data_IF_881474395100
#
_entry.id   IF_881474395100
#
_cell.length_a   1.000
_cell.length_b   1.000
_cell.length_c   1.000
_cell.angle_alpha   90.00
_cell.angle_beta   90.00
_cell.angle_gamma   90.00
#
_symmetry.space_group_name_H-M   'P 1'
#
loop_
_entity.id
_entity.type
_entity.pdbx_description
1 polymer ?
#
# COMPACT_ATOMS: atom_id res chain seq x y z
N UNK A 1 -23.71 35.67 42.14
CA UNK A 1 -23.47 34.94 41.14
C UNK A 1 -22.32 34.76 40.39
N UNK A 2 -21.34 34.12 40.68
CA UNK A 2 -20.06 33.62 40.65
C UNK A 2 -19.96 32.60 39.04
N UNK A 3 -20.16 32.62 38.08
CA UNK A 3 -19.88 32.09 37.23
C UNK A 3 -18.68 31.07 36.82
N UNK A 4 -18.77 30.18 37.52
CA UNK A 4 -17.13 29.02 37.38
C UNK A 4 -16.71 28.78 35.95
N UNK A 5 -16.22 29.49 34.99
CA UNK A 5 -15.98 28.80 34.09
C UNK A 5 -14.95 27.70 33.82
N UNK A 6 -15.67 25.92 33.69
CA UNK A 6 -14.66 25.19 33.49
C UNK A 6 -14.23 24.97 32.30
N UNK A 7 -12.46 24.94 32.18
CA UNK A 7 -12.29 24.86 30.89
C UNK A 7 -12.32 23.52 30.40
N UNK A 8 -13.25 23.52 29.58
CA UNK A 8 -13.38 22.26 28.54
C UNK A 8 -11.47 21.96 27.62
N UNK A 9 -11.02 21.26 28.58
CA UNK A 9 -9.78 20.71 27.94
C UNK A 9 -10.50 19.81 26.72
N UNK A 10 -10.29 20.77 25.58
CA UNK A 10 -9.88 20.18 24.24
C UNK A 10 -9.05 19.35 23.75
N UNK A 11 -9.25 17.88 24.35
CA UNK A 11 -7.96 16.53 24.08
C UNK A 11 -8.18 17.02 22.92
N UNK A 12 -7.39 17.47 21.64
CA UNK A 12 -7.09 17.24 20.76
C UNK A 12 -6.89 15.91 20.19
N UNK A 13 -7.66 14.95 19.83
CA UNK A 13 -7.54 13.42 18.94
C UNK A 13 -6.60 13.70 18.55
N UNK A 14 -5.04 13.54 18.67
CA UNK A 14 -3.98 13.20 17.27
C UNK A 14 -4.71 12.22 16.59
N UNK A 15 -5.24 12.06 15.42
CA UNK A 15 -5.03 10.97 14.40
C UNK A 15 -3.82 10.16 14.28
N UNK A 16 -4.22 8.80 15.75
CA UNK A 16 -3.39 8.02 15.68
C UNK A 16 -3.26 6.93 14.89
N UNK A 17 -4.60 7.14 13.37
CA UNK A 17 -4.03 6.60 12.15
C UNK A 17 -3.40 6.42 11.13
N UNK A 18 -3.45 5.81 10.25
CA UNK A 18 -2.35 5.54 8.86
C UNK A 18 -2.87 6.86 8.24
N UNK A 19 -1.86 7.65 7.29
CA UNK A 19 -2.51 8.75 6.63
C UNK A 19 -2.26 8.78 4.65
N UNK A 20 -3.50 8.32 4.46
CA UNK A 20 -3.55 8.01 2.91
C UNK A 20 -3.11 9.19 2.01
N UNK A 21 -2.74 9.28 1.23
CA UNK A 21 -2.38 10.57 0.01
C UNK A 21 -2.64 9.69 -1.67
N UNK A 22 -3.26 10.20 -2.18
CA UNK A 22 -3.77 9.52 -3.65
C UNK A 22 -2.47 11.05 -4.34
N UNK A 23 -2.03 10.35 -5.33
CA UNK A 23 -0.81 11.03 -5.99
C UNK A 23 -1.62 11.69 -7.75
N UNK A 24 -2.50 10.83 -7.90
CA UNK A 24 -2.98 10.67 -9.07
C UNK A 24 -4.26 10.14 -9.25
N UNK A 25 -4.34 10.09 -10.48
CA UNK A 25 -6.54 9.51 -10.66
C UNK A 25 -6.07 8.28 -11.10
N UNK A 26 -5.14 7.17 -10.64
CA UNK A 26 -4.65 5.98 -11.15
C UNK A 26 -4.65 5.26 -9.98
N UNK A 27 -3.70 4.37 -9.55
CA UNK A 27 -3.41 3.53 -8.55
C UNK A 27 -1.73 3.76 -7.66
N UNK A 28 -1.14 5.44 -8.01
CA UNK A 28 -0.39 5.74 -7.16
C UNK A 28 -0.76 6.12 -5.68
N UNK A 29 -0.72 5.88 -4.95
CA UNK A 29 -0.70 6.21 -3.33
C UNK A 29 0.28 6.37 -2.42
N UNK A 30 0.88 7.08 -1.38
CA UNK A 30 1.48 7.09 -0.49
C UNK A 30 0.52 7.18 0.97
N UNK A 31 1.46 6.19 1.33
CA UNK A 31 0.90 5.45 2.75
C UNK A 31 1.88 6.20 3.92
N UNK A 32 1.36 6.74 4.78
CA UNK A 32 2.17 7.46 6.06
C UNK A 32 1.37 6.90 7.10
N UNK A 33 2.20 5.73 7.63
CA UNK A 33 2.22 4.57 9.10
C UNK A 33 2.96 5.34 10.15
N UNK A 34 1.80 5.41 11.22
CA UNK A 34 2.23 6.13 12.46
C UNK A 34 3.00 4.55 12.88
N UNK A 35 4.17 4.88 13.89
CA UNK A 35 5.19 3.43 14.01
C UNK A 35 6.01 3.93 15.31
N UNK A 36 5.94 2.63 16.08
CA UNK A 36 7.10 3.22 17.30
C UNK A 36 8.43 3.90 17.24
N UNK A 37 8.76 4.99 18.22
CA UNK A 37 9.97 5.59 17.86
C UNK A 37 11.03 4.86 17.84
N UNK A 38 11.23 3.45 18.07
CA UNK A 38 11.97 2.54 18.62
C UNK A 38 12.34 1.74 16.44
N UNK A 39 10.99 1.96 16.27
CA UNK A 39 11.04 1.59 14.53
C UNK A 39 11.98 2.53 13.85
N UNK A 40 11.44 3.80 13.93
CA UNK A 40 12.18 4.92 13.19
C UNK A 40 12.50 5.92 13.84
N UNK A 41 13.05 7.08 13.15
CA UNK A 41 13.55 8.18 14.46
C UNK A 41 12.23 9.38 14.27
N UNK A 42 11.85 9.46 13.22
CA UNK A 42 10.63 10.27 13.50
C UNK A 42 8.90 9.82 13.52
N UNK A 43 8.99 8.53 14.02
CA UNK A 43 7.60 7.87 14.78
C UNK A 43 6.69 7.74 13.17
N UNK A 44 7.54 7.58 12.58
CA UNK A 44 6.66 7.21 10.78
C UNK A 44 7.43 6.17 9.88
N UNK A 45 6.27 5.76 9.07
CA UNK A 45 6.89 5.25 7.97
C UNK A 45 6.12 5.01 6.66
N UNK A 46 6.58 5.25 5.60
CA UNK A 46 6.00 5.86 4.40
C UNK A 46 6.83 4.94 3.55
N UNK A 47 5.15 3.99 2.72
CA UNK A 47 4.80 3.14 2.02
C UNK A 47 4.79 3.88 0.62
N UNK A 48 5.17 3.71 -0.44
CA UNK A 48 4.86 4.20 -1.85
C UNK A 48 4.45 2.92 -3.03
N UNK A 49 3.48 3.33 -3.06
CA UNK A 49 2.26 2.12 -4.07
C UNK A 49 2.30 2.49 -5.57
N UNK A 50 2.54 1.41 -6.08
CA UNK A 50 2.26 1.39 -7.94
C UNK A 50 2.45 2.65 -8.30
N UNK A 51 4.13 3.41 -8.36
CA UNK A 51 4.26 4.65 -8.55
C UNK A 51 4.48 5.03 -9.98
N UNK A 52 3.73 5.86 -10.33
CA UNK A 52 3.86 6.40 -12.10
C UNK A 52 3.13 7.64 -11.62
N UNK A 53 4.19 8.85 -11.79
CA UNK A 53 4.39 9.72 -11.34
C UNK A 53 4.47 11.07 -12.79
N UNK A 54 4.33 10.65 -14.21
CA UNK A 54 5.03 11.16 -14.86
C UNK A 54 5.10 10.33 -16.62
N UNK A 55 4.92 10.80 -17.34
CA UNK A 55 5.90 10.19 -18.75
C UNK A 55 4.26 8.99 -19.26
N UNK A 56 4.34 8.92 -20.31
CA UNK A 56 3.69 7.84 -21.11
C UNK A 56 3.66 6.59 -20.38
N UNK A 57 2.73 5.48 -20.69
CA UNK A 57 2.88 4.11 -20.13
C UNK A 57 3.12 3.24 -21.53
N UNK A 58 3.59 2.13 -21.61
CA UNK A 58 3.70 1.39 -22.66
C UNK A 58 3.90 -0.41 -22.59
N UNK A 59 2.88 -0.65 -22.89
CA UNK A 59 2.81 -2.04 -22.73
C UNK A 59 3.36 -2.78 -23.85
N UNK A 60 4.03 -3.73 -24.05
CA UNK A 60 4.13 -5.03 -25.14
C UNK A 60 4.80 -3.90 -26.34
N UNK A 61 3.81 -3.26 -27.51
CA UNK A 61 4.53 -2.49 -28.06
C UNK A 61 3.67 -0.76 -28.14
N UNK A 62 4.22 -0.09 -28.27
CA UNK A 62 4.21 1.38 -28.18
C UNK A 62 2.97 1.94 -29.12
N UNK A 63 2.77 0.86 -30.34
CA UNK A 63 2.06 0.83 -31.65
C UNK A 63 0.35 0.33 -31.02
N UNK A 64 0.65 -0.18 -30.03
CA UNK A 64 -1.08 -1.03 -29.51
C UNK A 64 -1.40 -1.00 -28.20
N UNK A 65 -0.59 -0.11 -27.19
CA UNK A 65 -0.68 -0.40 -25.88
C UNK A 65 0.30 1.25 -25.35
N UNK A 66 -0.34 2.72 -25.41
CA UNK A 66 0.02 3.17 -24.79
C UNK A 66 -0.86 4.35 -23.77
N UNK A 67 -0.58 4.21 -22.50
CA UNK A 67 -1.56 5.17 -21.90
C UNK A 67 -0.61 6.30 -21.17
N UNK A 68 -1.74 7.13 -20.95
CA UNK A 68 -1.25 8.65 -20.34
C UNK A 68 -2.14 8.98 -19.28
N UNK A 69 -1.52 9.98 -18.42
CA UNK A 69 -2.40 10.34 -17.43
C UNK A 69 -3.43 11.25 -18.39
N UNK A 70 -4.91 11.02 -17.50
CA UNK A 70 -6.09 11.67 -17.76
C UNK A 70 -5.76 12.85 -16.93
N UNK A 71 -5.29 12.93 -15.48
CA UNK A 71 -5.24 13.57 -14.68
C UNK A 71 -3.47 13.14 -14.47
N UNK A 72 -3.17 14.71 -14.36
CA UNK A 72 -1.29 14.53 -14.15
C UNK A 72 -1.46 14.42 -12.15
N UNK A 73 -0.26 13.49 -12.25
CA UNK A 73 0.23 13.57 -10.72
C UNK A 73 0.02 14.90 -10.07
N UNK A 74 0.04 14.89 -8.61
CA UNK A 74 -0.02 15.93 -7.87
C UNK A 74 1.27 16.40 -7.96
N UNK A 75 2.36 15.37 -7.51
CA UNK A 75 3.66 15.42 -7.79
C UNK A 75 4.55 15.45 -9.49
N UNK A 76 5.63 15.99 -9.41
CA UNK A 76 6.37 15.32 -10.84
C UNK A 76 7.33 14.34 -10.97
N UNK A 77 8.21 14.41 -9.53
CA UNK A 77 9.13 13.63 -9.21
C UNK A 77 8.66 13.25 -7.54
N UNK A 78 9.35 12.08 -7.25
CA UNK A 78 9.55 11.24 -5.84
C UNK A 78 10.26 12.36 -5.01
N UNK A 79 10.91 13.09 -5.16
CA UNK A 79 11.81 14.15 -5.03
C UNK A 79 10.95 15.25 -3.62
N UNK A 80 9.56 15.26 -4.66
CA UNK A 80 8.59 16.71 -4.45
C UNK A 80 7.59 16.20 -3.41
N UNK A 81 7.84 15.08 -3.24
CA UNK A 81 6.96 14.09 -2.07
C UNK A 81 6.72 14.54 -0.67
N UNK A 82 8.28 15.29 -0.31
CA UNK A 82 9.01 16.29 0.44
C UNK A 82 8.62 14.92 1.79
N UNK A 83 8.59 13.79 1.95
CA UNK A 83 9.10 12.96 2.52
C UNK A 83 10.07 12.06 1.96
N UNK A 84 10.82 11.11 2.88
CA UNK A 84 11.73 9.78 2.79
C UNK A 84 10.60 8.73 2.58
N UNK A 85 10.88 8.16 1.45
CA UNK A 85 10.59 6.15 1.26
C UNK A 85 10.57 5.56 1.81
N UNK A 86 10.05 4.85 3.03
CA UNK A 86 10.46 3.52 3.46
C UNK A 86 10.51 2.28 2.93
N UNK A 87 9.40 2.32 2.11
CA UNK A 87 9.16 1.17 1.21
C UNK A 87 8.60 1.54 0.12
N UNK A 88 9.11 0.41 -1.12
CA UNK A 88 7.66 0.48 -2.33
C UNK A 88 7.21 -0.99 -2.00
N UNK A 89 5.85 -0.91 -2.43
CA UNK A 89 4.66 -2.24 -2.55
C UNK A 89 4.61 -1.77 -4.27
N UNK A 90 4.59 -3.22 -5.08
CA UNK A 90 4.25 -3.11 -6.40
C UNK A 90 3.43 -4.64 -6.15
N UNK A 91 2.26 -3.85 -6.87
CA UNK A 91 0.47 -4.97 -6.78
C UNK A 91 0.89 -6.01 -8.36
N UNK A 92 1.62 -5.69 -9.17
CA UNK A 92 1.64 -6.43 -10.49
C UNK A 92 2.65 -5.85 -11.70
N UNK A 93 3.18 -6.54 -12.79
CA UNK A 93 4.70 -6.23 -13.00
C UNK A 93 4.26 -5.26 -14.46
N UNK A 94 2.86 -4.79 -14.85
CA UNK A 94 2.26 -3.77 -15.95
C UNK A 94 3.09 -2.65 -15.43
N UNK A 95 3.14 -2.49 -16.92
CA UNK A 95 3.78 -0.92 -16.36
C UNK A 95 3.64 0.47 -15.75
N UNK A 96 2.31 0.69 -15.81
CA UNK A 96 1.22 1.68 -14.85
C UNK A 96 1.63 1.41 -13.30
N UNK A 97 1.94 0.12 -13.12
CA UNK A 97 1.99 -0.22 -11.71
C UNK A 97 3.43 -0.49 -11.53
N UNK A 98 4.79 -0.70 -12.08
CA UNK A 98 6.22 -0.92 -12.83
C UNK A 98 6.39 0.00 -13.20
N UNK A 99 6.29 1.49 -13.12
CA UNK A 99 6.70 2.47 -14.27
C UNK A 99 8.24 2.76 -13.57
N UNK A 100 9.05 2.33 -14.85
CA UNK A 100 10.57 2.19 -14.56
C UNK A 100 11.15 3.87 -13.99
N UNK A 101 10.28 4.79 -15.13
CA UNK A 101 11.32 5.51 -14.94
C UNK A 101 11.01 6.63 -13.25
N UNK A 102 9.78 6.22 -13.24
CA UNK A 102 9.45 6.63 -11.69
C UNK A 102 10.23 5.88 -10.51
N UNK A 103 10.50 4.50 -10.24
CA UNK A 103 10.51 3.97 -9.63
C UNK A 103 12.17 3.91 -9.81
N UNK A 104 13.22 4.17 -10.53
CA UNK A 104 14.80 4.35 -10.47
C UNK A 104 15.12 5.85 -9.97
N UNK A 105 13.61 6.73 -9.70
CA UNK A 105 14.22 7.86 -9.00
C UNK A 105 14.16 7.64 -7.38
N UNK A 106 13.87 6.62 -7.03
CA UNK A 106 14.04 6.03 -5.73
C UNK A 106 15.08 5.57 -5.11
N UNK A 107 15.25 5.51 -3.70
CA UNK A 107 16.98 5.08 -3.33
C UNK A 107 17.20 3.59 -3.68
N UNK A 108 17.77 3.17 -3.76
CA UNK A 108 18.47 1.59 -4.65
C UNK A 108 17.99 0.65 -3.36
N UNK A 109 18.66 1.97 -2.19
CA UNK A 109 18.43 0.57 -0.87
C UNK A 109 16.94 0.84 0.12
N UNK A 110 16.06 1.79 -1.03
CA UNK A 110 14.48 1.33 0.00
C UNK A 110 14.11 -0.03 -0.59
N UNK A 111 13.26 -1.26 0.25
CA UNK A 111 13.05 -2.12 0.24
C UNK A 111 11.89 -2.31 -0.71
N UNK A 112 11.78 -3.22 -1.66
CA UNK A 112 10.50 -3.62 -2.41
C UNK A 112 9.88 -4.43 -2.05
N UNK A 113 8.83 -4.51 -1.82
CA UNK A 113 7.93 -5.92 -1.99
C UNK A 113 6.62 -5.73 -2.99
N UNK A 114 6.79 -6.67 -3.62
CA UNK A 114 6.42 -7.30 -4.67
C UNK A 114 5.55 -8.53 -5.26
N UNK A 115 4.40 -8.68 -6.08
CA UNK A 115 4.48 -9.99 -6.58
C UNK A 115 5.11 -10.36 -7.18
N UNK A 116 5.29 -12.01 -7.27
CA UNK A 116 6.54 -12.31 -8.32
C UNK A 116 6.58 -11.86 -9.46
N UNK A 117 5.89 -11.86 -10.25
CA UNK A 117 6.21 -11.39 -11.78
C UNK A 117 6.77 -9.94 -11.59
N UNK A 118 6.41 -8.97 -10.83
CA UNK A 118 6.65 -7.63 -10.56
C UNK A 118 8.45 -7.46 -9.74
N UNK A 119 8.51 -8.45 -9.18
CA UNK A 119 9.68 -8.57 -8.38
C UNK A 119 10.60 -9.22 -9.33
N UNK A 120 10.21 -10.42 -10.47
CA UNK A 120 10.92 -10.66 -11.22
C UNK A 120 11.90 -9.42 -12.19
N UNK A 121 10.68 -8.90 -12.92
CA UNK A 121 10.95 -7.17 -13.59
C UNK A 121 11.85 -6.44 -13.05
N UNK A 122 11.22 -5.82 -12.04
CA UNK A 122 11.92 -5.12 -11.31
C UNK A 122 13.72 -5.42 -11.00
N UNK A 123 14.21 -6.43 -10.34
CA UNK A 123 14.96 -7.32 -10.34
C UNK A 123 16.10 -7.14 -11.85
N UNK A 124 15.23 -7.21 -12.63
CA UNK A 124 15.74 -7.33 -14.48
C UNK A 124 16.54 -5.74 -14.43
N UNK A 125 16.34 -4.67 -13.69
CA UNK A 125 17.01 -3.22 -13.52
C UNK A 125 18.49 -3.03 -13.11
N UNK A 126 18.28 -4.02 -12.20
CA UNK A 126 19.59 -4.05 -11.04
C UNK A 126 20.05 -2.97 -10.11
N UNK A 127 18.47 -2.39 -9.90
CA UNK A 127 18.65 -0.73 -9.21
C UNK A 127 18.74 -1.35 -7.77
N UNK A 128 17.27 -2.15 -7.22
CA UNK A 128 17.03 -2.20 -5.28
C UNK A 128 18.24 -3.17 -5.44
N UNK A 129 18.26 -2.73 -4.19
CA UNK A 129 19.66 -4.00 -3.54
C UNK A 129 18.21 -5.15 -2.66
N UNK A 130 16.75 -4.71 -2.58
CA UNK A 130 16.45 -5.48 -1.78
C UNK A 130 15.37 -5.61 -2.09
N UNK A 131 15.00 -6.76 -2.63
CA UNK A 131 13.39 -7.12 -3.06
C UNK A 131 12.72 -8.01 -2.60
N UNK A 132 11.35 -8.21 -1.68
CA UNK A 132 11.26 -8.92 -0.84
C UNK A 132 9.56 -9.77 -2.45
N UNK A 133 9.59 -10.78 -2.20
CA UNK A 133 8.14 -11.73 -2.78
C UNK A 133 6.96 -11.33 -1.67
N UNK A 134 5.70 -10.72 -2.37
CA UNK A 134 4.63 -10.48 -1.16
C UNK A 134 4.08 -12.09 -1.38
N UNK A 135 3.90 -12.95 0.33
CA UNK A 135 3.31 -13.83 0.09
C UNK A 135 1.44 -13.86 0.14
N UNK A 136 1.00 -14.71 -0.76
CA UNK A 136 -0.41 -15.04 -0.25
C UNK A 136 -0.89 -15.26 1.28
N UNK A 137 -2.01 -14.42 2.02
CA UNK A 137 -3.15 -14.94 2.83
C UNK A 137 -3.05 -16.01 3.23
N UNK A 138 -2.55 -17.17 3.94
CA UNK A 138 -3.22 -18.42 3.67
C UNK A 138 -4.72 -18.39 4.52
N UNK A 139 -5.61 -19.27 4.04
CA UNK A 139 -6.42 -19.18 4.89
C UNK A 139 -6.47 -19.53 6.27
N UNK A 140 -7.61 -19.01 7.17
CA UNK A 140 -7.46 -19.25 8.46
C UNK A 140 -6.00 -18.28 9.14
N UNK A 141 -5.39 -18.23 8.69
CA UNK A 141 -4.10 -17.22 9.56
C UNK A 141 -4.10 -16.23 9.22
N UNK A 142 -3.75 -15.58 11.06
CA UNK A 142 -3.86 -14.04 11.36
C UNK A 142 -2.72 -13.52 10.59
N UNK A 143 -3.88 -12.50 9.46
CA UNK A 143 -3.45 -11.49 9.13
C UNK A 143 -2.10 -10.40 9.49
N UNK A 144 -1.80 -10.17 11.01
CA UNK A 144 -0.85 -9.48 11.62
C UNK A 144 0.40 -10.81 11.86
N UNK A 145 0.45 -11.51 11.17
CA UNK A 145 1.73 -12.60 11.15
C UNK A 145 2.35 -12.45 9.54
N UNK A 146 1.59 -12.08 8.90
CA UNK A 146 2.56 -11.35 7.31
C UNK A 146 3.17 -10.50 7.16
N UNK A 147 4.63 -10.81 8.06
CA UNK A 147 5.58 -10.20 8.12
C UNK A 147 6.50 -10.42 7.33
N UNK A 148 7.01 -9.27 6.74
CA UNK A 148 8.13 -9.53 5.40
C UNK A 148 9.63 -9.05 6.67
N UNK A 149 10.51 -9.07 5.77
CA UNK A 149 11.68 -8.20 6.56
C UNK A 149 11.96 -7.12 5.93
N UNK A 150 12.01 -5.75 7.39
CA UNK A 150 12.09 -4.53 6.81
C UNK A 150 11.48 -4.25 7.34
N UNK A 151 9.73 -4.59 7.42
CA UNK A 151 9.10 -3.66 7.91
C UNK A 151 8.87 -3.73 9.41
N UNK A 152 8.03 -2.58 9.56
CA UNK A 152 8.02 -2.04 11.52
C UNK A 152 6.96 -3.53 11.81
N UNK A 153 7.27 -3.73 13.06
CA UNK A 153 6.56 -4.72 14.09
C UNK A 153 5.10 -4.36 13.82
N UNK A 154 4.34 -3.18 13.68
CA UNK A 154 3.49 -3.13 13.64
C UNK A 154 2.44 -3.61 12.25
N UNK A 155 3.71 -3.80 11.29
CA UNK A 155 2.94 -3.77 9.32
C UNK A 155 3.44 -4.90 9.47
N UNK A 156 2.03 -5.65 8.54
CA UNK A 156 2.28 -6.87 8.07
C UNK A 156 1.80 -6.41 6.50
N UNK A 157 2.29 -7.33 5.20
CA UNK A 157 2.31 -7.08 3.95
C UNK A 157 1.94 -8.51 3.31
N UNK A 158 0.58 -8.81 2.70
CA UNK A 158 0.30 -9.80 1.94
C UNK A 158 -0.46 -10.09 0.82
N UNK A 159 -0.67 -10.56 0.14
CA UNK A 159 -1.72 -10.45 -1.35
C UNK A 159 -2.80 -11.51 -0.71
N UNK A 160 -4.18 -10.56 -1.16
CA UNK A 160 -5.37 -11.52 -1.15
C UNK A 160 -5.47 -12.66 -2.50
N UNK A 161 -5.35 -13.30 -2.27
CA UNK A 161 -5.17 -14.68 -2.92
C UNK A 161 -6.99 -15.07 -2.91
N UNK A 162 -7.01 -15.52 -4.34
CA UNK A 162 -8.72 -16.11 -4.68
C UNK A 162 -8.41 -17.58 -5.85
N UNK A 163 -9.24 -18.42 -5.37
CA UNK A 163 -9.26 -19.24 -6.39
C UNK A 163 -10.71 -18.98 -7.36
N UNK A 164 -11.52 -18.17 -7.28
CA UNK A 164 -12.46 -17.86 -7.92
C UNK A 164 -12.44 -16.96 -9.08
N UNK A 165 -12.57 -17.40 -10.37
CA UNK A 165 -11.66 -16.89 -11.46
C UNK A 165 -12.24 -15.27 -11.92
N UNK A 166 -14.14 -15.00 -10.97
CA UNK A 166 -14.47 -14.17 -11.12
C UNK A 166 -13.75 -12.74 -10.23
N UNK A 167 -12.95 -13.30 -8.96
CA UNK A 167 -12.45 -12.25 -8.04
C UNK A 167 -11.30 -12.08 -8.68
N UNK A 168 -10.30 -13.23 -9.47
CA UNK A 168 -9.12 -12.58 -10.33
C UNK A 168 -9.54 -11.87 -11.16
N UNK A 169 -10.41 -12.31 -12.19
CA UNK A 169 -10.97 -11.26 -13.45
C UNK A 169 -10.89 -9.78 -12.84
N UNK A 170 -11.72 -9.59 -11.53
CA UNK A 170 -12.19 -8.32 -11.61
C UNK A 170 -10.99 -7.32 -10.55
N UNK A 171 -10.39 -8.16 -9.71
CA UNK A 171 -9.27 -7.21 -8.99
C UNK A 171 -7.95 -7.24 -9.09
N UNK A 172 -7.57 -8.41 -10.54
CA UNK A 172 -5.90 -8.90 -11.22
C UNK A 172 -5.00 -8.73 -10.13
N UNK A 173 -4.53 -8.34 -8.99
CA UNK A 173 -4.24 -8.31 -7.77
C UNK A 173 -4.99 -7.61 -6.44
N UNK A 174 -5.07 -8.24 -5.16
CA UNK A 174 -5.02 -7.83 -4.06
C UNK A 174 -3.97 -7.61 -2.79
N UNK A 175 -3.59 -6.16 -2.66
CA UNK A 175 -2.77 -6.31 -1.53
C UNK A 175 -3.16 -5.81 -0.15
N UNK A 176 -3.00 -6.92 0.76
CA UNK A 176 -3.42 -6.59 2.06
C UNK A 176 -2.74 -6.05 2.98
N UNK A 177 -2.09 -4.62 3.32
CA UNK A 177 -1.46 -4.29 4.25
C UNK A 177 -2.23 -4.13 5.53
N UNK A 178 -1.64 -5.01 7.24
CA UNK A 178 -2.10 -5.07 8.04
C UNK A 178 -1.71 -4.27 8.82
N UNK A 179 -2.27 -3.00 10.25
CA UNK A 179 -1.66 -2.45 10.65
C UNK A 179 -2.23 -2.58 11.67
N UNK A 180 -1.29 -2.63 13.07
CA UNK A 180 -1.57 -2.37 14.78
C UNK A 180 -1.16 -1.05 14.98
N UNK A 181 -2.15 0.06 15.61
CA UNK A 181 -1.47 1.07 15.91
C UNK A 181 -0.87 0.72 17.20
N UNK A 182 0.68 0.93 17.26
CA UNK A 182 1.13 0.95 18.63
C UNK A 182 0.70 2.01 20.11
N UNK A 183 -0.24 2.98 19.87
CA UNK A 183 -0.74 3.19 20.78
C UNK A 183 -1.74 3.10 21.06
N UNK A 184 -2.85 2.85 20.43
CA UNK A 184 -4.57 2.62 20.60
C UNK A 184 -5.03 0.86 20.38
N UNK A 185 -3.44 0.17 20.02
CA UNK A 185 -4.32 -0.98 19.49
C UNK A 185 -5.08 -1.31 18.77
N UNK A 186 -5.51 -0.32 18.05
CA UNK A 186 -6.68 -0.59 16.62
C UNK A 186 -6.34 -1.41 15.16
N UNK A 187 -6.94 -1.99 15.02
CA UNK A 187 -6.38 -2.82 13.71
C UNK A 187 -7.25 -2.23 12.38
N UNK A 188 -6.56 -2.06 11.12
CA UNK A 188 -6.93 -1.68 10.04
C UNK A 188 -6.90 -2.54 8.94
N UNK A 189 -7.04 -2.64 7.87
CA UNK A 189 -6.10 -3.91 6.51
C UNK A 189 -6.53 -2.46 5.44
N UNK A 190 -5.73 -2.29 4.57
CA UNK A 190 -6.01 -1.52 3.55
C UNK A 190 -5.89 -2.39 2.60
N UNK A 191 -6.47 -2.82 1.21
CA UNK A 191 -6.79 -3.44 0.40
C UNK A 191 -6.38 -2.13 -0.73
N UNK A 192 -5.28 -2.69 -1.59
CA UNK A 192 -5.29 -1.88 -2.98
C UNK A 192 -5.72 -2.90 -4.22
N UNK A 193 -6.33 -2.04 -5.07
CA UNK A 193 -6.52 -2.99 -6.47
C UNK A 193 -6.44 -2.35 -7.47
N UNK A 194 -6.59 -3.09 -8.46
CA UNK A 194 -6.62 -2.04 -9.98
C UNK A 194 -7.86 -0.95 -10.05
N UNK A 195 -8.61 -1.63 -9.15
CA UNK A 195 -9.99 -0.44 -9.42
C UNK A 195 -9.89 0.14 -7.91
N UNK A 196 -9.13 0.98 -6.80
CA UNK A 196 -9.26 1.45 -5.88
C UNK A 196 -8.58 0.93 -4.79
N UNK A 197 -8.90 1.97 -3.77
CA UNK A 197 -7.78 2.17 -1.88
C UNK A 197 -9.44 1.80 -1.35
N UNK A 198 -9.16 0.94 -0.65
CA UNK A 198 -9.99 0.61 0.45
C UNK A 198 -9.40 0.63 2.24
N UNK A 199 -9.91 1.39 3.05
CA UNK A 199 -9.35 1.27 4.25
C UNK A 199 -10.89 1.02 4.73
N UNK A 200 -10.57 -0.63 5.69
CA UNK A 200 -11.17 -1.51 6.40
C UNK A 200 -10.93 -1.83 7.75
N UNK A 201 -11.55 -0.54 8.76
CA UNK A 201 -11.95 -1.12 10.06
C UNK A 201 -11.73 -2.68 10.15
N UNK A 202 -11.10 -3.15 11.32
CA UNK A 202 -11.21 -4.94 10.75
C UNK A 202 -12.82 -5.69 11.98
N UNK A 203 -13.04 -5.01 12.61
CA UNK A 203 -14.20 -5.45 12.98
C UNK A 203 -15.19 -5.59 11.85
N UNK A 204 -15.33 -4.66 10.81
CA UNK A 204 -16.19 -4.98 9.60
C UNK A 204 -15.52 -6.27 8.81
N UNK A 205 -14.30 -6.72 8.87
CA UNK A 205 -14.01 -7.39 7.99
C UNK A 205 -14.96 -8.88 7.03
N UNK A 206 -15.43 -9.49 8.74
CA UNK A 206 -15.92 -10.45 8.45
C UNK A 206 -17.35 -10.38 7.96
N UNK A 207 -17.91 -9.37 7.85
CA UNK A 207 -19.06 -9.06 7.63
C UNK A 207 -18.95 -8.69 6.09
N UNK A 208 -18.06 -8.40 5.27
CA UNK A 208 -17.47 -8.23 4.05
C UNK A 208 -16.85 -10.00 3.51
N UNK A 209 -16.25 -10.41 4.14
CA UNK A 209 -15.79 -11.77 3.41
C UNK A 209 -16.74 -12.86 3.69
N UNK A 210 -17.81 -12.61 4.22
CA UNK A 210 -18.78 -13.51 3.99
C UNK A 210 -19.83 -13.58 2.58
N UNK A 211 -19.27 -12.23 1.95
CA UNK A 211 -19.91 -12.62 0.73
C UNK A 211 -18.27 -13.26 -0.20
N UNK A 212 -17.30 -13.36 0.28
CA UNK A 212 -16.64 -13.95 -0.47
C UNK A 212 -16.23 -15.74 -0.42
N UNK A 213 -17.27 -15.83 0.81
CA UNK A 213 -17.31 -17.46 1.54
C UNK A 213 -18.32 -18.58 0.75
N UNK A 214 -19.22 -17.64 0.28
CA UNK A 214 -20.58 -17.80 -0.38
C UNK A 214 -20.18 -18.59 -1.77
N UNK A 215 -19.32 -18.78 -2.24
CA UNK A 215 -19.21 -19.31 -3.38
C UNK A 215 -17.85 -20.29 -3.85
N UNK A 216 -16.96 -20.49 -2.71
CA UNK A 216 -15.92 -21.30 -2.32
C UNK A 216 -16.24 -22.70 -1.72
N UNK A 217 -17.71 -23.03 -0.97
CA UNK A 217 -18.17 -24.10 -1.04
C UNK A 217 -19.27 -24.53 -1.53
N UNK A 218 -18.91 -25.23 -2.86
CA UNK A 218 -19.79 -26.38 -3.02
C UNK A 218 -18.55 -27.85 -3.71
#
# INVERSE_FOLDING_TARGET
MTSLCIPQSSTMVQNTGPVVKHLNADTSWLITFPVSTRDTTDGKFNVLIDPWLTGPQTDYYSWFSSQNHVIKSCVDHIADLGTRIDAIVLSHEWSDHTHRATLLEVDKDTPVYATIKAAELVRSWNHFSMIHVIKDLEPNTHWSTSRLPGLPSCLGISRISSTSFEIVSYYHVAICMAYVSPDTTDQGVIKTTANGFYIVRMEYMHLRWKGYHSQALK
#
